data_IF_623363338377
#
_entry.id   IF_623363338377
#
_cell.length_a   1.000
_cell.length_b   1.000
_cell.length_c   1.000
_cell.angle_alpha   90.00
_cell.angle_beta   90.00
_cell.angle_gamma   90.00
#
_symmetry.space_group_name_H-M   'P 1'
#
loop_
_entity.id
_entity.type
_entity.pdbx_description
1 polymer ?
#
# COMPACT_ATOMS: atom_id res chain seq x y z
N UNK A 1 2.52 -26.87 11.72
CA UNK A 1 1.95 -26.41 11.14
C UNK A 1 1.68 -24.89 10.38
N UNK A 2 3.07 -23.94 10.49
CA UNK A 2 3.03 -22.88 9.70
C UNK A 2 4.23 -23.13 8.17
N UNK A 3 4.09 -24.40 7.99
CA UNK A 3 4.90 -24.71 7.12
C UNK A 3 4.08 -24.00 5.02
N UNK A 4 2.65 -24.59 5.03
CA UNK A 4 2.47 -24.04 4.46
C UNK A 4 2.41 -22.28 3.64
N UNK A 5 2.04 -21.74 4.87
CA UNK A 5 2.59 -20.21 4.57
C UNK A 5 3.39 -19.79 4.62
N UNK A 6 4.56 -20.52 5.03
CA UNK A 6 6.19 -20.09 5.25
C UNK A 6 7.01 -20.40 3.48
N UNK A 7 5.74 -21.54 3.26
CA UNK A 7 6.72 -21.76 1.43
C UNK A 7 5.61 -21.44 0.54
N UNK A 8 4.64 -20.28 0.68
CA UNK A 8 3.72 -19.79 -0.10
C UNK A 8 4.59 -18.35 0.00
N UNK A 9 5.40 -17.84 1.08
CA UNK A 9 5.56 -16.69 1.57
C UNK A 9 7.33 -16.50 0.52
N UNK A 10 7.99 -17.98 1.00
CA UNK A 10 9.01 -18.17 0.07
C UNK A 10 9.01 -17.98 -1.61
N UNK A 11 8.41 -19.03 -1.91
CA UNK A 11 7.76 -19.23 -3.25
C UNK A 11 7.26 -17.90 -3.69
N UNK A 12 6.56 -16.58 -2.80
CA UNK A 12 6.27 -15.60 -3.66
C UNK A 12 7.57 -14.90 -3.53
N UNK A 13 8.30 -14.40 -2.51
CA UNK A 13 9.51 -13.91 -2.66
C UNK A 13 10.35 -13.61 -3.74
N UNK A 14 10.42 -15.41 -3.91
CA UNK A 14 11.57 -16.20 -5.39
C UNK A 14 11.27 -15.94 -6.51
N UNK A 15 10.21 -15.51 -6.62
CA UNK A 15 9.33 -15.38 -8.08
C UNK A 15 8.71 -14.04 -8.51
N UNK A 16 8.28 -13.51 -7.73
CA UNK A 16 8.01 -11.79 -8.24
C UNK A 16 9.37 -10.71 -8.29
N UNK A 17 8.64 -9.93 -8.77
CA UNK A 17 9.61 -8.32 -9.05
C UNK A 17 9.88 -7.95 -7.51
N UNK A 18 10.66 -7.99 -6.98
CA UNK A 18 11.50 -7.56 -5.84
C UNK A 18 11.27 -5.97 -5.71
N UNK A 19 11.39 -4.81 -6.53
CA UNK A 19 11.31 -3.73 -7.13
C UNK A 19 9.61 -3.40 -6.55
N UNK A 20 8.25 -4.41 -6.71
CA UNK A 20 7.24 -4.07 -6.62
C UNK A 20 6.87 -4.81 -5.07
N UNK A 21 7.61 -4.81 -4.53
CA UNK A 21 7.47 -4.84 -2.22
C UNK A 21 7.86 -3.68 -2.16
N UNK A 22 6.66 -2.98 -1.84
CA UNK A 22 6.73 -1.31 -1.35
C UNK A 22 6.26 -1.43 0.05
N UNK A 23 6.92 -0.48 0.95
CA UNK A 23 6.54 0.25 2.20
C UNK A 23 5.12 0.87 1.91
N UNK A 24 4.33 0.69 2.68
CA UNK A 24 3.12 1.78 3.23
C UNK A 24 3.33 3.14 3.53
N UNK A 25 2.87 3.90 3.18
CA UNK A 25 3.03 5.41 2.67
C UNK A 25 2.20 6.05 4.43
N UNK A 26 1.75 4.77 5.26
CA UNK A 26 0.89 5.56 6.20
C UNK A 26 0.92 4.35 7.44
N UNK A 27 1.77 3.30 7.52
CA UNK A 27 1.88 2.44 8.20
C UNK A 27 3.14 1.83 8.50
N UNK A 28 3.54 1.00 8.68
CA UNK A 28 4.49 -0.07 9.21
C UNK A 28 4.71 -1.48 8.16
N UNK A 29 3.44 -1.61 7.45
CA UNK A 29 3.38 -2.69 6.48
C UNK A 29 3.99 -2.88 5.46
N UNK A 30 4.52 -3.55 4.58
CA UNK A 30 5.18 -3.85 3.40
C UNK A 30 3.63 -4.43 2.41
N UNK A 31 3.66 -4.48 1.18
CA UNK A 31 2.72 -4.92 0.32
C UNK A 31 3.29 -5.39 -1.19
N UNK A 32 3.00 -6.20 -1.76
CA UNK A 32 3.25 -6.45 -3.04
C UNK A 32 2.40 -5.43 -3.54
N UNK A 33 2.62 -4.39 -4.97
CA UNK A 33 2.16 -3.63 -5.61
C UNK A 33 1.33 -4.35 -6.63
N UNK A 34 0.26 -4.99 -6.93
CA UNK A 34 -0.12 -5.71 -7.83
C UNK A 34 -0.89 -4.77 -9.05
N UNK A 35 -0.77 -3.40 -8.94
CA UNK A 35 -1.63 -2.66 -9.45
C UNK A 35 -0.93 -2.65 -10.75
N UNK A 36 -2.06 -2.04 -12.38
CA UNK A 36 -0.93 -2.07 -13.43
C UNK A 36 0.12 -1.15 -13.84
N UNK A 37 -0.05 -0.60 -13.31
CA UNK A 37 1.32 0.85 -13.03
C UNK A 37 2.29 0.23 -12.34
N UNK A 38 2.17 -0.49 -11.39
CA UNK A 38 3.32 -0.27 -10.10
C UNK A 38 3.23 0.94 -9.15
N UNK A 39 2.03 1.86 -8.86
CA UNK A 39 2.12 3.25 -8.60
C UNK A 39 1.46 3.12 -7.18
N UNK A 40 0.96 2.25 -6.34
CA UNK A 40 0.06 2.35 -5.59
C UNK A 40 1.03 2.42 -4.38
N UNK A 41 0.36 3.38 -3.56
CA UNK A 41 1.01 3.85 -2.18
C UNK A 41 0.32 3.23 -0.62
N UNK A 42 -0.45 2.07 -0.88
CA UNK A 42 -0.93 1.64 0.27
C UNK A 42 -1.51 0.07 0.61
N UNK A 43 -1.05 -0.01 1.59
CA UNK A 43 -1.16 -2.09 1.47
C UNK A 43 -2.76 -1.97 1.50
N UNK A 44 -3.33 -1.76 2.24
CA UNK A 44 -4.79 -1.94 1.81
C UNK A 44 -6.02 -0.42 1.32
N UNK A 45 -6.87 -0.75 0.47
CA UNK A 45 -7.62 0.24 -0.12
C UNK A 45 -8.65 0.71 1.17
N UNK A 46 -9.09 -0.39 1.81
CA UNK A 46 -10.04 0.01 3.22
C UNK A 46 -9.58 0.62 4.10
N UNK A 47 -8.30 0.48 4.63
CA UNK A 47 -7.62 1.30 5.71
C UNK A 47 -6.82 2.20 5.25
N UNK A 48 -5.44 2.10 4.92
CA UNK A 48 -4.10 3.22 4.66
C UNK A 48 -4.92 4.04 3.02
N UNK A 49 -5.15 3.03 2.39
CA UNK A 49 -5.99 4.24 1.29
C UNK A 49 -6.96 5.38 1.44
N UNK A 50 -8.08 4.60 2.03
CA UNK A 50 -9.26 5.57 2.82
C UNK A 50 -8.62 7.01 3.33
N UNK A 51 -7.65 6.66 4.46
CA UNK A 51 -7.10 7.47 4.92
C UNK A 51 -5.88 8.97 4.67
N UNK A 52 -5.87 8.02 3.29
CA UNK A 52 -4.86 8.93 2.28
C UNK A 52 -6.33 10.09 1.65
N UNK A 53 -6.56 9.36 1.00
CA UNK A 53 -7.98 10.34 0.38
C UNK A 53 -8.79 11.09 1.50
N UNK A 54 -8.77 10.49 2.88
CA UNK A 54 -9.88 11.22 3.57
C UNK A 54 -9.05 13.11 3.30
N UNK A 55 -7.43 12.71 4.32
CA UNK A 55 -6.66 13.70 4.41
C UNK A 55 -6.10 14.70 3.16
N UNK A 56 -6.01 14.00 1.94
CA UNK A 56 -6.26 14.70 0.50
C UNK A 56 -7.08 15.80 0.19
N UNK A 57 -8.33 15.30 0.62
CA UNK A 57 -9.82 15.70 0.51
C UNK A 57 -9.58 16.97 1.79
N UNK A 58 -9.59 17.02 2.79
CA UNK A 58 -9.40 18.08 3.64
C UNK A 58 -8.50 18.83 3.92
N UNK A 59 -7.68 18.75 3.37
CA UNK A 59 -6.58 19.82 3.03
C UNK A 59 -6.64 20.87 1.78
N UNK A 60 -7.28 19.92 0.46
CA UNK A 60 -7.85 20.87 -0.51
C UNK A 60 -8.93 21.68 -0.05
N UNK A 61 -9.38 21.40 0.94
CA UNK A 61 -10.76 22.07 1.49
C UNK A 61 -10.24 23.44 2.17
N UNK A 62 -9.42 23.19 3.02
CA UNK A 62 -8.79 24.24 4.14
C UNK A 62 -8.35 24.80 3.08
N UNK A 63 -7.21 24.94 2.11
CA UNK A 63 -6.90 25.61 0.71
C UNK A 63 -8.13 26.75 0.25
N UNK A 64 -9.02 25.81 -0.10
CA UNK A 64 -10.21 26.76 -0.56
C UNK A 64 -10.70 27.76 0.18
N UNK A 65 -10.72 27.45 1.52
CA UNK A 65 -11.12 28.52 2.43
C UNK A 65 -10.43 29.39 2.77
N UNK A 66 -8.94 29.27 2.34
CA UNK A 66 -8.43 30.64 2.88
C UNK A 66 -8.12 31.05 1.65
N UNK A 67 -8.96 30.94 0.64
CA UNK A 67 -9.27 31.89 -0.45
C UNK A 67 -10.26 32.86 -0.41
#
# INVERSE_FOLDING_TARGET
MFAPLAHSAATLFATVDHKRVRKCAQCVLHFYDTSKKGTRRWCSMQLCGNRLKVAAYAARRRQRHHK
#
